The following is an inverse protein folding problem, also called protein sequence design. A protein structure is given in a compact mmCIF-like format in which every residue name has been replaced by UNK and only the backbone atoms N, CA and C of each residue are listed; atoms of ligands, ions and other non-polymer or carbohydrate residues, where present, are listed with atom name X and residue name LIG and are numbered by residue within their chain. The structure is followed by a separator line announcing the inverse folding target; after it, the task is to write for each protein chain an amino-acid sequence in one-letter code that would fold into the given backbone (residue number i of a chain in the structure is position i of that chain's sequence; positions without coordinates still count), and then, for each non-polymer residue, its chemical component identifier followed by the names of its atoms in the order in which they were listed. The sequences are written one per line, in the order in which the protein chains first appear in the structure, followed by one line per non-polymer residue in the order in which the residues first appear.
data_IF_088953019941
#
_entry.id   IF_088953019941
#
_cell.length_a   1.000
_cell.length_b   1.000
_cell.length_c   1.000
_cell.angle_alpha   90.00
_cell.angle_beta   90.00
_cell.angle_gamma   90.00
#
_symmetry.space_group_name_H-M   'P 1'
#
loop_
_entity.id
_entity.type
_entity.pdbx_description
1 polymer ?
#
# COMPACT_ATOMS: atom_id res chain seq x y z
N UNK A 1 20.01 -25.86 -42.87
CA UNK A 1 19.73 -24.99 -42.21
C UNK A 1 18.88 -24.77 -41.46
N UNK A 2 20.30 -24.67 -39.83
CA UNK A 2 19.56 -24.74 -38.70
C UNK A 2 18.94 -22.95 -38.35
N UNK A 3 18.26 -22.82 -38.08
CA UNK A 3 17.57 -21.32 -37.57
C UNK A 3 17.61 -21.49 -36.30
N UNK A 4 19.46 -20.72 -36.46
CA UNK A 4 20.10 -20.30 -35.00
C UNK A 4 19.07 -19.31 -34.45
N UNK A 5 18.21 -19.74 -33.69
CA UNK A 5 17.26 -18.14 -32.66
C UNK A 5 18.51 -18.02 -31.51
N UNK A 6 19.18 -16.96 -32.35
CA UNK A 6 19.91 -16.18 -31.28
C UNK A 6 18.45 -15.38 -30.14
N UNK A 7 18.72 -16.25 -29.19
CA UNK A 7 17.59 -15.89 -27.69
C UNK A 7 18.64 -14.45 -27.52
N UNK A 8 18.06 -13.52 -27.57
CA UNK A 8 18.72 -12.25 -26.77
C UNK A 8 18.46 -12.15 -25.25
N UNK A 9 19.38 -12.85 -24.52
CA UNK A 9 19.30 -12.98 -22.88
C UNK A 9 20.33 -11.85 -22.85
N UNK A 10 19.52 -10.65 -22.55
CA UNK A 10 20.20 -9.32 -21.98
C UNK A 10 20.63 -9.73 -20.27
N UNK A 11 21.72 -8.90 -20.52
CA UNK A 11 21.81 -8.97 -19.24
C UNK A 11 21.47 -8.61 -17.83
N UNK A 12 21.34 -9.53 -16.99
CA UNK A 12 20.07 -9.28 -15.61
C UNK A 12 20.44 -7.99 -15.20
N UNK A 13 21.65 -7.61 -15.11
CA UNK A 13 21.69 -6.24 -14.27
C UNK A 13 20.76 -5.05 -15.68
N UNK A 14 21.01 -5.42 -16.48
CA UNK A 14 20.08 -4.27 -17.98
C UNK A 14 18.83 -4.32 -17.54
N UNK A 15 18.44 -5.31 -17.59
CA UNK A 15 16.86 -5.62 -17.09
C UNK A 15 15.90 -5.55 -15.56
N UNK A 16 17.23 -5.60 -14.63
CA UNK A 16 16.69 -5.11 -13.36
C UNK A 16 17.04 -4.08 -13.08
N UNK A 17 17.77 -3.08 -13.97
CA UNK A 17 17.55 -1.08 -13.79
C UNK A 17 16.44 -0.67 -14.43
N UNK A 18 16.11 -1.40 -15.50
CA UNK A 18 14.97 -0.62 -16.59
C UNK A 18 13.63 -1.08 -15.96
N UNK A 19 13.84 -2.32 -15.34
CA UNK A 19 12.59 -2.54 -14.44
C UNK A 19 12.27 -1.87 -12.89
N UNK A 20 13.22 -1.24 -12.13
CA UNK A 20 13.47 -0.71 -11.07
C UNK A 20 13.22 0.88 -11.49
N UNK A 21 13.74 1.37 -12.28
CA UNK A 21 13.26 2.77 -13.10
C UNK A 21 11.76 2.67 -13.84
N UNK A 22 11.17 1.86 -14.18
CA UNK A 22 9.59 1.83 -14.16
C UNK A 22 8.42 1.71 -13.13
N UNK A 23 9.17 1.06 -12.49
CA UNK A 23 8.71 0.81 -10.40
C UNK A 23 8.67 2.22 -10.17
N UNK A 24 10.11 3.22 -10.15
CA UNK A 24 10.49 4.55 -9.72
C UNK A 24 9.77 5.18 -10.42
N UNK A 25 8.81 5.53 -11.58
CA UNK A 25 8.21 6.18 -12.46
C UNK A 25 6.72 6.07 -11.85
N UNK A 26 6.33 4.57 -11.94
CA UNK A 26 5.12 4.48 -10.97
C UNK A 26 4.66 5.18 -9.93
N UNK A 27 5.50 4.97 -8.92
CA UNK A 27 5.73 5.29 -7.54
C UNK A 27 5.59 6.94 -7.50
N UNK A 28 6.63 7.43 -8.65
CA UNK A 28 6.35 9.09 -8.76
C UNK A 28 4.90 9.45 -8.99
N UNK A 29 3.84 8.76 -9.68
CA UNK A 29 2.61 9.16 -10.41
C UNK A 29 2.24 9.01 -8.96
N UNK A 30 1.92 8.23 -8.74
CA UNK A 30 1.13 7.40 -7.41
C UNK A 30 1.24 8.54 -5.88
N UNK A 31 2.55 9.11 -6.00
CA UNK A 31 2.69 9.97 -4.78
C UNK A 31 2.49 11.46 -5.05
N UNK A 32 1.96 11.44 -6.23
CA UNK A 32 1.39 12.71 -6.72
C UNK A 32 0.03 12.61 -6.29
N UNK A 33 -0.32 11.60 -6.59
CA UNK A 33 -1.56 11.24 -6.40
C UNK A 33 -2.42 11.65 -5.31
N UNK A 34 -1.47 10.57 -4.47
CA UNK A 34 -1.78 10.54 -2.91
C UNK A 34 -1.43 12.19 -2.33
N UNK A 35 -0.30 12.96 -2.64
CA UNK A 35 -0.18 14.26 -2.06
C UNK A 35 -1.52 15.55 -2.67
N UNK A 36 -2.59 15.05 -4.15
CA UNK A 36 -2.98 15.74 -4.80
C UNK A 36 -4.72 15.04 -3.88
N UNK A 37 -4.81 13.95 -3.28
CA UNK A 37 -6.21 13.39 -2.40
C UNK A 37 -5.71 14.25 -0.91
N UNK A 38 -4.58 14.08 -0.39
CA UNK A 38 -4.22 14.96 0.97
C UNK A 38 -4.82 17.07 1.01
N UNK A 39 -3.99 17.23 -0.22
CA UNK A 39 -4.27 18.24 -0.65
C UNK A 39 -6.28 18.31 -0.69
N UNK A 40 -6.80 17.87 -1.12
CA UNK A 40 -8.39 18.16 -1.53
C UNK A 40 -8.91 17.96 -0.37
N UNK A 41 -8.45 16.73 0.40
CA UNK A 41 -9.12 16.51 2.08
C UNK A 41 -8.88 18.14 2.77
N UNK A 42 -8.01 18.33 2.64
CA UNK A 42 -7.23 20.09 3.72
C UNK A 42 -8.02 20.85 3.01
N UNK A 43 -7.95 20.89 2.04
CA UNK A 43 -8.67 22.36 1.13
C UNK A 43 -9.94 22.20 1.37
N UNK A 44 -10.98 21.27 1.40
CA UNK A 44 -12.20 21.29 1.34
C UNK A 44 -12.64 21.65 3.08
N UNK A 45 -11.39 20.82 3.51
CA UNK A 45 -11.74 21.20 5.47
C UNK A 45 -11.55 22.62 5.62
N UNK A 46 -10.83 23.07 5.01
CA UNK A 46 -10.07 24.76 5.40
C UNK A 46 -11.32 25.80 4.80
N UNK A 47 -12.25 24.77 3.63
CA UNK A 47 -13.11 25.88 3.11
C UNK A 47 -14.89 25.37 4.11
N UNK A 48 -14.95 24.54 4.92
CA UNK A 48 -15.85 24.17 5.76
C UNK A 48 -16.97 24.89 4.71
N UNK A 49 -17.45 25.16 3.74
CA UNK A 49 -18.46 25.73 3.07
C UNK A 49 -19.46 25.70 4.00
N UNK A 50 -20.55 26.73 4.46
CA UNK A 50 -21.35 26.57 4.97
C UNK A 50 -21.21 25.41 6.06
N UNK A 51 -20.39 25.74 6.56
CA UNK A 51 -20.24 24.33 7.98
C UNK A 51 -20.97 22.81 7.12
N UNK A 52 -20.65 22.23 6.28
CA UNK A 52 -20.70 21.29 5.25
C UNK A 52 -19.78 20.62 5.59
N UNK A 53 -18.76 20.62 6.02
CA UNK A 53 -17.41 19.63 6.65
C UNK A 53 -18.14 18.20 6.78
N UNK A 54 -19.05 18.38 7.63
CA UNK A 54 -19.15 17.50 8.90
C UNK A 54 -21.30 17.99 8.88
N UNK A 55 -21.58 17.65 7.64
CA UNK A 55 -23.31 17.90 7.74
C UNK A 55 -24.04 18.08 9.07
N UNK A 56 -24.38 18.45 9.54
CA UNK A 56 -25.79 18.38 10.80
C UNK A 56 -26.86 17.16 9.88
N UNK A 57 -27.59 16.29 11.09
CA UNK A 57 -28.97 15.97 10.59
C UNK A 57 -30.15 17.02 10.05
N UNK A 58 -30.69 16.38 9.11
CA UNK A 58 -31.66 16.97 8.61
C UNK A 58 -33.10 15.91 8.54
N UNK A 59 -33.73 16.47 8.32
CA UNK A 59 -35.56 15.52 8.60
C UNK A 59 -35.37 14.35 7.53
N UNK A 60 -34.29 14.41 6.29
CA UNK A 60 -34.26 13.45 5.29
C UNK A 60 -32.61 12.52 5.30
N UNK A 61 -31.96 12.93 6.32
CA UNK A 61 -30.65 12.47 6.31
C UNK A 61 -30.01 12.64 7.66
N UNK A 62 -28.89 11.24 8.38
CA UNK A 62 -28.26 11.48 9.65
C UNK A 62 -27.07 12.50 9.49
N UNK A 63 -26.79 12.74 10.91
CA UNK A 63 -25.74 13.29 10.61
C UNK A 63 -24.40 12.77 10.36
N UNK A 64 -23.83 13.48 9.40
CA UNK A 64 -22.52 13.17 9.23
C UNK A 64 -21.17 13.26 10.42
N UNK A 65 -20.94 12.28 10.80
CA UNK A 65 -19.88 11.80 12.12
C UNK A 65 -18.88 11.54 12.10
N UNK A 66 -17.04 12.48 11.87
CA UNK A 66 -15.94 11.84 12.19
C UNK A 66 -16.17 11.01 11.99
N UNK A 67 -14.80 9.40 11.52
CA UNK A 67 -14.91 8.31 12.40
C UNK A 67 -13.16 8.50 13.13
N UNK A 68 -13.55 7.67 14.00
CA UNK A 68 -12.35 7.65 14.46
C UNK A 68 -11.12 6.99 14.25
N UNK A 69 -9.56 7.85 13.97
CA UNK A 69 -9.05 7.67 12.91
C UNK A 69 -7.78 6.13 13.70
N UNK A 70 -8.23 5.82 14.87
CA UNK A 70 -7.85 4.91 15.99
C UNK A 70 -7.54 3.40 14.31
N UNK A 71 -8.43 3.02 13.52
CA UNK A 71 -8.59 2.19 13.23
C UNK A 71 -7.78 1.90 11.78
N UNK A 72 -7.84 3.61 11.19
CA UNK A 72 -6.24 3.54 10.17
C UNK A 72 -5.03 3.88 10.63
N UNK A 73 -4.50 4.12 11.67
CA UNK A 73 -3.04 3.51 12.86
C UNK A 73 -2.95 2.36 13.03
N UNK A 74 -4.12 1.44 12.99
CA UNK A 74 -4.14 0.31 13.48
C UNK A 74 -3.73 -0.73 11.97
N UNK A 75 -4.15 -0.13 11.10
CA UNK A 75 -3.83 -0.22 9.90
C UNK A 75 -2.72 -0.47 9.16
N UNK A 76 -2.29 0.96 9.41
CA UNK A 76 -0.88 1.37 9.02
C UNK A 76 0.34 0.87 10.17
N UNK A 77 0.08 0.29 11.05
CA UNK A 77 0.77 -0.37 12.25
C UNK A 77 0.91 -1.52 11.57
N UNK A 78 -0.14 -2.58 11.51
CA UNK A 78 0.14 -3.53 10.31
C UNK A 78 1.02 -3.33 9.48
N UNK A 79 0.85 -2.84 8.45
CA UNK A 79 1.58 -2.21 7.03
C UNK A 79 3.28 -2.09 7.78
N UNK A 80 3.48 -1.25 8.82
CA UNK A 80 4.64 -1.04 8.99
C UNK A 80 5.66 -2.84 9.89
N UNK A 81 4.78 -3.16 10.07
CA UNK A 81 4.95 -4.66 10.56
C UNK A 81 5.61 -5.46 9.36
N UNK A 82 4.36 -5.40 8.63
CA UNK A 82 4.95 -6.04 7.29
C UNK A 82 6.44 -5.74 6.64
N UNK A 83 6.81 -4.04 6.31
CA UNK A 83 8.09 -3.58 6.09
C UNK A 83 9.07 -4.43 6.89
N UNK A 84 8.83 -4.29 8.20
CA UNK A 84 9.81 -4.60 8.83
C UNK A 84 10.36 -6.03 9.02
N UNK A 85 9.07 -6.79 8.81
CA UNK A 85 9.92 -8.82 8.18
C UNK A 85 9.90 -8.56 7.18
N UNK A 86 9.51 -7.97 5.94
CA UNK A 86 10.35 -7.95 4.65
C UNK A 86 11.73 -7.50 4.90
N UNK A 87 11.89 -6.63 5.37
CA UNK A 87 12.94 -5.96 5.66
C UNK A 87 14.22 -6.75 6.57
N UNK A 88 13.54 -7.82 7.44
CA UNK A 88 14.34 -8.77 8.03
C UNK A 88 14.92 -10.19 6.97
N UNK A 89 13.12 -10.79 6.12
CA UNK A 89 14.05 -11.30 4.71
C UNK A 89 15.16 -10.81 4.25
N UNK A 90 14.92 -9.88 3.59
CA UNK A 90 16.14 -8.91 2.91
C UNK A 90 17.11 -9.14 3.16
N UNK A 91 17.45 -8.57 4.20
CA UNK A 91 19.02 -9.15 5.20
C UNK A 91 19.67 -9.99 5.03
N UNK A 92 18.45 -11.09 5.27
CA UNK A 92 18.66 -12.65 5.00
C UNK A 92 19.04 -13.31 3.82
N UNK A 93 18.11 -12.48 2.83
CA UNK A 93 19.00 -13.23 1.09
C UNK A 93 20.55 -12.31 0.77
N UNK A 94 20.48 -11.41 1.64
CA UNK A 94 21.77 -10.87 1.48
C UNK A 94 22.83 -11.60 2.31
N UNK A 95 22.67 -12.39 3.18
CA UNK A 95 23.42 -12.98 3.89
C UNK A 95 23.26 -14.55 3.51
N UNK A 96 23.05 -15.06 2.49
CA UNK A 96 22.30 -16.35 2.18
C UNK A 96 21.89 -17.21 3.12
N UNK A 97 21.25 -16.75 3.39
CA UNK A 97 20.11 -17.26 4.51
C UNK A 97 18.29 -17.95 3.87
N UNK A 98 18.01 -18.69 3.32
CA UNK A 98 17.17 -18.99 2.95
C UNK A 98 15.76 -18.70 3.33
N UNK A 99 16.30 -19.36 4.71
CA UNK A 99 15.18 -19.71 5.84
C UNK A 99 14.81 -18.59 6.45
N UNK A 100 16.07 -17.47 6.53
CA UNK A 100 15.65 -15.94 7.15
C UNK A 100 14.41 -15.15 5.46
N UNK A 101 15.20 -15.54 4.84
CA UNK A 101 14.14 -14.53 3.31
C UNK A 101 12.66 -15.38 3.30
N UNK A 102 12.50 -16.90 3.46
CA UNK A 102 11.25 -17.39 3.67
C UNK A 102 10.24 -17.16 4.62
N UNK A 103 10.99 -17.01 5.97
CA UNK A 103 9.98 -16.77 7.20
C UNK A 103 9.40 -14.77 7.32
N UNK A 104 10.73 -14.21 6.85
CA UNK A 104 10.48 -12.94 7.16
C UNK A 104 9.19 -12.76 5.99
N UNK A 105 9.38 -12.95 4.49
CA UNK A 105 8.42 -13.22 3.78
C UNK A 105 7.12 -13.58 3.49
N UNK A 106 7.25 -14.77 4.03
CA UNK A 106 5.93 -15.36 4.76
C UNK A 106 4.97 -14.54 6.07
N UNK A 107 5.93 -14.33 6.94
CA UNK A 107 5.24 -13.19 8.05
C UNK A 107 4.81 -11.47 7.14
N UNK A 108 5.59 -10.98 6.05
CA UNK A 108 5.47 -9.92 5.84
C UNK A 108 4.05 -10.35 4.95
N UNK A 109 3.64 -11.31 4.36
CA UNK A 109 2.42 -12.18 3.66
C UNK A 109 1.08 -12.13 4.56
N UNK A 110 1.97 -12.25 5.98
CA UNK A 110 0.64 -12.63 6.52
C UNK A 110 0.04 -11.42 7.29
N UNK A 111 1.18 -10.23 7.84
CA UNK A 111 0.53 -8.76 7.64
C UNK A 111 -0.09 -7.90 7.12
N UNK A 112 0.29 -8.37 5.76
CA UNK A 112 -0.75 -7.50 4.52
C UNK A 112 -1.88 -8.39 4.58
N UNK A 113 -2.03 -9.37 4.69
CA UNK A 113 -3.01 -10.28 4.54
C UNK A 113 -4.36 -9.54 5.75
N UNK A 114 -3.55 -9.39 6.61
CA UNK A 114 -4.39 -9.22 8.24
C UNK A 114 -4.69 -7.45 8.06
N UNK A 115 -3.77 -7.08 7.51
CA UNK A 115 -3.56 -5.51 7.38
C UNK A 115 -4.83 -5.17 6.17
N UNK A 116 -4.86 -5.76 5.14
CA UNK A 116 -5.81 -5.46 4.50
C UNK A 116 -7.58 -5.78 4.92
N UNK A 117 -7.85 -7.51 5.52
CA UNK A 117 -8.80 -7.48 6.26
C UNK A 117 -9.75 -6.34 7.27
N UNK A 118 -8.80 -5.94 7.65
CA UNK A 118 -8.77 -4.72 8.85
C UNK A 118 -9.38 -3.43 8.21
N UNK A 119 -8.50 -3.28 7.18
CA UNK A 119 -8.88 -2.60 6.21
C UNK A 119 -10.52 -2.14 5.55
N UNK A 120 -11.09 -3.72 4.46
CA UNK A 120 -12.00 -4.09 4.17
C UNK A 120 -13.43 -3.96 5.62
N UNK A 121 -12.97 -4.06 6.96
CA UNK A 121 -13.81 -4.07 7.64
C UNK A 121 -14.21 -2.36 8.14
N UNK A 122 -13.24 -1.97 8.22
CA UNK A 122 -13.68 -0.57 8.51
C UNK A 122 -14.13 0.43 7.31
N UNK A 123 -13.62 0.18 6.05
CA UNK A 123 -14.87 1.05 4.85
C UNK A 123 -16.05 0.09 4.56
N UNK A 124 -16.10 -0.78 4.91
CA UNK A 124 -17.42 -1.37 5.44
C UNK A 124 -18.33 -0.96 6.22
N UNK A 125 -17.68 -1.11 7.30
CA UNK A 125 -18.18 -0.01 8.71
C UNK A 125 -18.72 1.10 8.30
N UNK A 126 -18.01 2.18 7.66
CA UNK A 126 -18.79 3.23 8.02
C UNK A 126 -20.09 3.80 7.64
N UNK A 127 -20.56 4.16 8.78
CA UNK A 127 -21.83 4.82 8.69
C UNK A 127 -22.67 5.51 8.02
N UNK A 128 -21.45 5.64 6.69
CA UNK A 128 -22.09 6.60 5.70
C UNK A 128 -21.65 6.21 4.11
N UNK A 129 -22.28 6.78 2.91
CA UNK A 129 -21.92 6.44 1.86
C UNK A 129 -20.77 7.60 1.35
N UNK A 130 -19.99 7.07 -0.11
CA UNK A 130 -19.47 8.26 -0.39
C UNK A 130 -19.89 9.57 -1.16
N UNK A 131 -21.41 9.68 -1.21
CA UNK A 131 -22.56 10.66 -1.79
C UNK A 131 -22.70 11.38 -0.47
N UNK A 132 -22.22 10.95 0.67
CA UNK A 132 -23.49 11.51 2.40
C UNK A 132 -22.26 13.27 2.40
N UNK A 133 -21.44 13.59 1.24
CA UNK A 133 -21.02 15.06 1.40
C UNK A 133 -19.27 14.93 1.25
N UNK A 134 -18.62 16.14 1.48
CA UNK A 134 -16.93 16.29 1.39
C UNK A 134 -16.51 15.23 2.06
N UNK A 135 -16.75 15.37 3.46
CA UNK A 135 -15.77 14.82 4.12
C UNK A 135 -15.73 13.03 3.87
N UNK A 136 -17.00 12.64 4.01
CA UNK A 136 -17.53 11.23 3.41
C UNK A 136 -16.76 10.87 2.19
N UNK A 137 -17.10 11.81 0.98
CA UNK A 137 -16.13 11.44 -0.67
C UNK A 137 -14.99 11.12 -0.37
N UNK A 138 -14.09 12.14 0.52
CA UNK A 138 -12.47 12.23 0.77
C UNK A 138 -11.95 11.09 1.43
N UNK A 139 -12.81 10.93 2.61
CA UNK A 139 -12.25 9.22 3.64
C UNK A 139 -12.60 8.03 2.79
N UNK A 140 -13.57 7.98 1.80
CA UNK A 140 -13.68 7.03 0.93
C UNK A 140 -12.43 6.87 -0.09
N UNK A 141 -11.94 7.94 -0.72
CA UNK A 141 -10.81 8.01 -1.63
C UNK A 141 -9.46 7.58 -0.67
N UNK A 142 -9.32 8.33 0.29
CA UNK A 142 -8.23 7.71 1.10
C UNK A 142 -7.93 6.06 1.58
N UNK A 143 -9.16 5.99 2.09
CA UNK A 143 -9.47 4.47 2.29
C UNK A 143 -9.45 3.70 1.54
N UNK A 144 -10.29 3.75 0.51
CA UNK A 144 -10.01 2.79 -0.97
C UNK A 144 -8.77 2.81 -1.46
N UNK A 145 -8.32 3.81 -1.84
CA UNK A 145 -6.56 3.95 -1.97
C UNK A 145 -5.92 3.12 -1.44
N UNK A 146 -6.10 3.37 -0.22
CA UNK A 146 -5.49 2.46 0.76
C UNK A 146 -5.88 0.99 0.39
N UNK A 147 -6.93 0.75 0.48
CA UNK A 147 -7.09 -0.69 0.17
C UNK A 147 -6.75 -1.33 -0.99
N UNK A 148 -6.86 -0.55 -2.01
CA UNK A 148 -6.12 -1.00 -3.37
C UNK A 148 -4.79 -1.51 -3.16
N UNK A 149 -4.06 -0.34 -2.51
CA UNK A 149 -2.52 -0.53 -2.45
C UNK A 149 -2.50 -1.75 -1.39
N UNK A 150 -3.09 -1.94 -0.32
CA UNK A 150 -3.11 -3.23 0.57
C UNK A 150 -4.12 -4.36 -0.75
N UNK A 151 -4.53 -4.23 -1.22
CA UNK A 151 -4.54 -5.92 -2.13
C UNK A 151 -3.40 -5.80 -3.13
N UNK A 152 -2.88 -5.16 -3.68
CA UNK A 152 -1.59 -5.19 -4.69
C UNK A 152 -0.25 -5.43 -3.43
N UNK A 153 -0.09 -5.52 -2.61
CA UNK A 153 0.78 -5.26 -1.30
C UNK A 153 0.41 -6.98 -0.93
N UNK A 154 -0.59 -7.16 -0.80
CA UNK A 154 -0.71 -8.79 -0.90
C UNK A 154 -0.56 -10.13 -1.84
N UNK A 155 -0.64 -9.56 -3.11
CA UNK A 155 -0.54 -9.98 -4.10
C UNK A 155 0.99 -10.19 -4.50
N UNK A 156 1.86 -9.03 -3.91
CA UNK A 156 3.19 -9.06 -5.07
C UNK A 156 3.58 -9.87 -3.46
N UNK A 157 3.47 -9.57 -2.48
CA UNK A 157 3.68 -10.21 -1.01
C UNK A 157 3.93 -12.19 -1.31
N UNK A 158 3.00 -11.96 -1.73
CA UNK A 158 2.19 -13.75 -1.95
C UNK A 158 3.59 -14.17 -3.15
N UNK A 159 3.18 -13.54 -4.49
CA UNK A 159 4.02 -13.49 -5.41
C UNK A 159 5.95 -13.75 -4.56
N UNK A 160 6.39 -13.01 -3.63
CA UNK A 160 7.79 -12.86 -3.15
C UNK A 160 8.09 -14.30 -2.52
N UNK A 161 6.84 -14.44 -1.31
CA UNK A 161 6.97 -15.64 -0.84
C UNK A 161 6.95 -16.76 -1.46
N UNK A 162 6.28 -16.56 -2.74
CA UNK A 162 6.55 -18.48 -3.20
C UNK A 162 7.48 -18.36 -4.12
N UNK A 163 7.94 -17.33 -4.59
CA UNK A 163 9.72 -17.70 -5.29
C UNK A 163 10.64 -17.76 -4.57
N UNK A 164 10.46 -17.40 -2.93
CA UNK A 164 11.33 -17.49 -2.30
C UNK A 164 11.74 -18.77 -1.48
N UNK A 165 10.12 -19.44 -1.36
CA UNK A 165 10.62 -20.88 -1.22
C UNK A 165 11.05 -21.51 -2.08
N UNK A 166 10.71 -21.57 -3.20
CA UNK A 166 11.02 -22.20 -4.44
C UNK A 166 12.79 -22.29 -4.98
N UNK A 167 13.41 -21.43 -3.68
CA UNK A 167 14.90 -20.82 -4.04
C UNK A 167 15.06 -20.00 -5.17
N UNK A 168 14.42 -19.39 -6.06
CA UNK A 168 14.20 -18.87 -7.02
C UNK A 168 15.23 -17.73 -6.97
N UNK A 169 16.09 -16.94 -5.75
CA UNK A 169 16.14 -15.74 -5.50
C UNK A 169 17.83 -16.14 -4.97
N UNK A 170 18.19 -17.27 -4.55
CA UNK A 170 19.66 -18.23 -4.27
C UNK A 170 20.94 -16.96 -5.26
N UNK A 171 20.47 -16.80 -6.53
CA UNK A 171 21.33 -16.57 -7.21
C UNK A 171 21.24 -15.13 -7.34
N UNK A 172 20.15 -14.37 -7.57
CA UNK A 172 19.97 -13.10 -7.49
C UNK A 172 18.60 -12.52 -6.92
N UNK A 173 18.70 -11.07 -6.30
CA UNK A 173 17.69 -11.08 -5.06
C UNK A 173 17.49 -9.85 -5.48
N UNK A 174 17.56 -8.96 -6.75
CA UNK A 174 17.14 -7.76 -7.12
C UNK A 174 15.34 -7.35 -7.20
N UNK A 175 14.66 -8.45 -7.29
CA UNK A 175 13.36 -8.60 -7.22
C UNK A 175 12.78 -8.17 -5.76
N UNK A 176 13.66 -8.52 -4.54
CA UNK A 176 13.02 -8.59 -3.35
C UNK A 176 13.54 -7.28 -3.27
N UNK A 177 14.91 -6.86 -3.52
CA UNK A 177 15.16 -5.31 -3.55
C UNK A 177 14.23 -4.31 -4.34
N UNK A 178 13.66 -4.88 -5.42
CA UNK A 178 12.39 -3.88 -5.78
C UNK A 178 11.08 -3.88 -5.27
N UNK A 179 10.76 -5.13 -4.85
CA UNK A 179 9.72 -5.24 -3.65
C UNK A 179 9.62 -4.51 -2.27
N UNK A 180 11.17 -4.52 -2.24
CA UNK A 180 11.22 -3.30 -0.61
C UNK A 180 10.95 -1.85 -0.76
N UNK A 181 11.24 -1.17 -2.21
CA UNK A 181 10.80 0.02 -2.53
C UNK A 181 9.06 0.15 -2.13
N UNK A 182 8.94 -0.97 -2.87
CA UNK A 182 7.27 -0.79 -2.83
C UNK A 182 6.73 -0.84 -1.34
N UNK A 183 7.18 -1.84 -0.60
CA UNK A 183 6.78 -2.13 1.33
C UNK A 183 7.00 -0.53 1.90
N UNK A 184 7.87 0.33 1.38
CA UNK A 184 8.26 1.16 2.26
C UNK A 184 7.57 2.57 1.40
N UNK A 185 6.72 2.41 0.35
CA UNK A 185 5.72 3.48 -0.20
C UNK A 185 4.29 3.42 0.39
N UNK A 186 4.07 1.94 0.65
CA UNK A 186 3.02 1.59 1.32
C UNK A 186 2.84 1.82 2.08
N UNK A 187 3.74 1.70 3.12
CA UNK A 187 3.77 2.01 4.63
C UNK A 187 3.22 3.88 4.79
N UNK A 188 4.47 4.25 3.76
CA UNK A 188 3.93 5.57 4.36
C UNK A 188 2.88 6.35 3.59
N UNK A 189 1.91 5.68 2.57
CA UNK A 189 0.98 6.14 1.98
C UNK A 189 0.09 6.13 2.67
N UNK A 190 0.04 4.43 3.51
CA UNK A 190 -0.99 4.19 4.77
C UNK A 190 -0.91 5.05 5.97
N UNK A 191 -0.17 5.89 6.38
CA UNK A 191 0.50 6.67 7.26
C UNK A 191 0.09 7.67 6.57
N UNK A 192 0.12 8.10 5.51
CA UNK A 192 -0.31 9.91 5.44
C UNK A 192 -1.69 9.71 5.28
N UNK A 193 -2.90 8.61 4.65
CA UNK A 193 -3.99 8.40 5.00
C UNK A 193 -4.16 8.77 6.40
N UNK A 194 -3.63 7.78 7.25
CA UNK A 194 -3.86 7.62 8.58
C UNK A 194 -4.26 9.25 9.19
N UNK A 195 -2.77 9.97 9.16
CA UNK A 195 -2.56 11.19 9.37
C UNK A 195 -3.60 12.14 9.24
N UNK A 196 -4.04 12.26 7.89
CA UNK A 196 -5.50 13.27 7.32
C UNK A 196 -6.45 12.92 8.17
N UNK A 197 -6.90 11.61 8.58
CA UNK A 197 -8.51 11.19 8.96
C UNK A 197 -8.05 11.20 10.29
N UNK A 198 -7.21 11.59 10.96
CA UNK A 198 -6.64 12.45 12.57
C UNK A 198 -7.34 13.99 12.95
N UNK A 199 -7.48 14.42 11.16
CA UNK A 199 -7.74 15.68 11.54
C UNK A 199 -9.07 15.83 11.03
N UNK A 200 -9.96 14.71 10.79
CA UNK A 200 -11.56 14.53 10.65
C UNK A 200 -12.23 15.36 11.29
#
# INVERSE_FOLDING_TARGET
MSVETHAHHEHPDVVGSRNRLGLILILVADIAMALSVLFVFFYLKGQNVNNMWLPAATEDTPATLALSSKGTWYVTTLAALGLLTHFYGLKGVRAKNQTQLVLGGGLALLFSAIALVYQFIQVSGAPFTATSGAYASCYFLIAGLNTLHLVLTVFIALGNWNRSRLGVYKSDHWHVDIVNIWWIWMTISSLLGAFALSFA
#
